data_IF_790109837508
#
_entry.id   IF_790109837508
#
_cell.length_a   1.000
_cell.length_b   1.000
_cell.length_c   1.000
_cell.angle_alpha   90.00
_cell.angle_beta   90.00
_cell.angle_gamma   90.00
#
_symmetry.space_group_name_H-M   'P 1'
#
loop_
_entity.id
_entity.type
_entity.pdbx_description
1 polymer ?
#
# COMPACT_ATOMS: atom_id res chain seq x y z
N UNK A 1 14.30 17.30 25.33
CA UNK A 1 15.05 17.05 24.66
C UNK A 1 14.91 15.84 23.54
N UNK A 2 14.45 16.41 22.41
CA UNK A 2 14.58 15.45 21.49
C UNK A 2 15.19 13.84 21.14
N UNK A 3 15.05 12.88 21.58
CA UNK A 3 15.61 11.68 21.59
C UNK A 3 15.16 11.19 19.80
N UNK A 4 16.68 10.10 19.88
CA UNK A 4 17.20 10.01 18.37
C UNK A 4 15.41 9.60 17.62
N UNK A 5 14.95 10.45 16.62
CA UNK A 5 13.62 9.96 16.16
C UNK A 5 13.65 8.59 15.36
N UNK A 6 12.97 7.67 15.58
CA UNK A 6 12.40 6.06 15.38
C UNK A 6 12.99 6.18 13.75
N UNK A 7 13.71 5.63 13.19
CA UNK A 7 13.18 5.94 11.81
C UNK A 7 11.94 4.91 11.10
N UNK A 8 13.18 3.22 11.31
CA UNK A 8 12.65 2.07 10.64
C UNK A 8 12.34 1.04 11.67
N UNK A 9 12.01 0.05 11.70
CA UNK A 9 11.96 -1.15 12.62
C UNK A 9 13.17 -1.84 12.14
N UNK A 10 12.97 -2.04 10.92
CA UNK A 10 14.58 -2.36 9.95
C UNK A 10 15.57 -2.21 10.53
N UNK A 11 16.15 -0.78 10.58
CA UNK A 11 17.43 0.17 11.03
C UNK A 11 17.53 -0.14 12.20
N UNK A 12 16.25 -0.16 12.92
CA UNK A 12 16.49 -0.47 14.72
C UNK A 12 16.64 -2.13 14.65
N UNK A 13 16.19 -3.04 13.92
CA UNK A 13 16.68 -4.34 14.25
C UNK A 13 18.31 -4.73 14.25
N UNK A 14 18.71 -3.91 12.92
CA UNK A 14 19.75 -4.34 12.00
C UNK A 14 20.97 -3.31 12.67
N UNK A 15 20.72 -2.61 13.48
CA UNK A 15 21.83 -1.81 14.27
C UNK A 15 21.75 -2.72 15.55
N UNK A 16 20.70 -3.24 16.31
CA UNK A 16 20.77 -4.16 18.09
C UNK A 16 20.88 -5.15 18.08
N UNK A 17 20.67 -6.12 16.76
CA UNK A 17 20.43 -7.68 16.36
C UNK A 17 22.06 -8.10 16.30
N UNK A 18 22.66 -9.25 16.95
CA UNK A 18 23.72 -9.79 16.27
C UNK A 18 23.30 -10.77 14.65
N UNK A 19 23.70 -10.95 14.03
CA UNK A 19 23.47 -11.12 12.47
C UNK A 19 22.77 -12.93 13.00
N UNK A 20 23.21 -13.82 13.55
CA UNK A 20 22.22 -15.07 13.89
C UNK A 20 21.17 -14.80 14.22
N UNK A 21 20.85 -13.82 15.30
CA UNK A 21 19.36 -13.46 15.98
C UNK A 21 18.60 -12.06 14.69
N UNK A 22 19.13 -11.51 14.04
CA UNK A 22 18.63 -11.00 13.23
C UNK A 22 18.02 -11.54 11.82
N UNK A 23 18.57 -12.57 11.71
CA UNK A 23 18.48 -13.65 10.36
C UNK A 23 16.97 -14.28 10.86
N UNK A 24 16.90 -15.13 12.28
CA UNK A 24 15.88 -15.54 13.01
C UNK A 24 14.49 -14.46 13.21
N UNK A 25 14.97 -13.58 13.49
CA UNK A 25 13.95 -12.40 14.04
C UNK A 25 13.22 -12.07 12.16
N UNK A 26 14.13 -11.69 11.58
CA UNK A 26 13.66 -11.48 9.96
C UNK A 26 12.48 -12.58 9.52
N UNK A 27 13.31 -14.01 9.60
CA UNK A 27 12.30 -14.95 9.41
C UNK A 27 10.74 -15.29 10.16
N UNK A 28 10.98 -14.73 11.42
CA UNK A 28 9.76 -14.70 11.98
C UNK A 28 8.92 -13.39 11.42
N UNK A 29 9.26 -12.28 11.27
CA UNK A 29 8.65 -11.12 11.45
C UNK A 29 7.85 -10.97 9.70
N UNK A 30 9.24 -11.30 8.69
CA UNK A 30 8.85 -11.21 7.53
C UNK A 30 8.73 -12.67 6.67
N UNK A 31 8.46 -13.74 6.81
CA UNK A 31 8.19 -15.02 6.26
C UNK A 31 9.85 -15.13 5.48
N UNK A 32 10.40 -14.49 4.80
CA UNK A 32 11.80 -14.92 4.66
C UNK A 32 12.63 -13.82 4.17
N UNK A 33 13.64 -13.51 4.21
CA UNK A 33 14.71 -12.88 3.33
C UNK A 33 14.35 -12.38 1.60
N UNK A 34 14.03 -10.95 1.97
CA UNK A 34 13.69 -10.99 -0.01
C UNK A 34 15.04 -10.53 -0.83
N UNK A 35 14.93 -11.01 -2.19
CA UNK A 35 16.11 -10.19 -3.03
C UNK A 35 15.65 -8.98 -2.83
N UNK A 36 16.51 -8.32 -2.85
CA UNK A 36 16.48 -6.55 -3.76
C UNK A 36 16.23 -6.69 -5.00
N UNK A 37 15.80 -5.50 -5.83
CA UNK A 37 15.44 -5.12 -7.33
C UNK A 37 17.08 -4.42 -7.63
N UNK A 38 17.52 -4.87 -8.87
CA UNK A 38 18.55 -4.22 -9.17
C UNK A 38 17.61 -2.65 -9.78
N UNK A 39 17.05 -1.46 -9.24
CA UNK A 39 16.56 -0.57 -10.15
C UNK A 39 17.38 0.37 -10.75
N UNK A 40 17.48 0.72 -11.81
CA UNK A 40 17.92 1.55 -12.55
C UNK A 40 18.38 2.23 -11.54
N UNK A 41 19.52 2.93 -12.16
CA UNK A 41 19.97 4.11 -11.31
C UNK A 41 19.73 5.32 -11.91
N UNK A 42 19.44 5.91 -12.78
CA UNK A 42 18.47 6.74 -13.23
C UNK A 42 17.08 7.40 -12.44
N UNK A 43 16.74 6.05 -11.92
CA UNK A 43 15.34 6.18 -11.01
C UNK A 43 15.77 6.21 -9.86
N UNK A 44 16.90 5.61 -8.96
CA UNK A 44 17.51 6.41 -8.00
C UNK A 44 17.86 7.60 -7.84
N UNK A 45 18.73 8.23 -8.86
CA UNK A 45 18.70 10.07 -9.07
C UNK A 45 17.79 10.80 -8.74
N UNK A 46 16.68 10.22 -10.08
CA UNK A 46 15.39 11.24 -10.13
C UNK A 46 14.53 11.14 -8.52
N UNK A 47 14.44 9.49 -7.90
CA UNK A 47 14.02 9.52 -6.80
C UNK A 47 14.65 10.64 -5.43
N UNK A 48 15.84 10.38 -5.43
CA UNK A 48 16.84 11.49 -4.63
C UNK A 48 16.53 12.62 -5.03
N UNK A 49 16.17 13.39 -6.19
CA UNK A 49 16.14 14.56 -6.65
C UNK A 49 15.00 15.36 -6.27
N UNK A 50 14.06 13.99 -6.01
CA UNK A 50 12.61 14.66 -5.68
C UNK A 50 12.30 14.28 -4.49
N UNK A 51 13.50 13.84 -3.73
CA UNK A 51 13.01 13.71 -2.07
C UNK A 51 12.16 12.73 -1.41
N UNK A 52 12.25 11.10 -2.42
CA UNK A 52 11.24 10.20 -1.80
C UNK A 52 11.83 9.32 -1.79
N UNK A 53 11.99 8.55 -0.44
CA UNK A 53 12.60 6.73 -1.01
C UNK A 53 11.81 5.89 -1.64
N UNK A 54 13.09 5.21 -2.43
CA UNK A 54 12.75 4.57 -3.47
C UNK A 54 13.11 2.80 -2.79
N UNK A 55 12.23 1.76 -2.92
CA UNK A 55 13.18 0.65 -2.37
C UNK A 55 12.03 -0.66 -3.48
N UNK A 56 13.05 -1.89 -3.85
CA UNK A 56 12.54 -2.53 -4.70
C UNK A 56 13.06 -4.19 -4.40
N UNK A 57 11.76 -4.81 -4.72
CA UNK A 57 11.77 -6.39 -3.84
C UNK A 57 11.36 -7.30 -4.73
N UNK A 58 11.81 -8.59 -4.97
CA UNK A 58 11.15 -9.68 -5.36
C UNK A 58 10.82 -10.72 -5.08
N UNK A 59 9.57 -11.29 -5.35
CA UNK A 59 9.18 -12.23 -4.66
C UNK A 59 8.57 -13.37 -5.81
N UNK A 60 9.47 -14.15 -5.98
CA UNK A 60 9.60 -15.34 -7.04
C UNK A 60 8.60 -16.73 -6.38
N UNK A 61 8.48 -17.44 -8.00
CA UNK A 61 7.83 -18.48 -7.98
C UNK A 61 8.60 -19.54 -8.33
N UNK A 62 8.78 -20.92 -7.93
CA UNK A 62 9.57 -22.25 -8.32
C UNK A 62 9.12 -22.37 -9.94
N UNK A 63 10.09 -22.69 -11.09
CA UNK A 63 9.73 -23.13 -12.28
C UNK A 63 8.48 -23.90 -12.24
N UNK A 64 7.72 -23.64 -13.20
CA UNK A 64 6.91 -25.00 -13.78
C UNK A 64 7.13 -25.05 -15.20
N UNK A 65 7.18 -26.43 -15.50
CA UNK A 65 7.05 -26.92 -16.60
C UNK A 65 6.30 -27.24 -17.80
N UNK A 66 5.04 -26.43 -17.45
CA UNK A 66 3.53 -26.41 -18.17
C UNK A 66 3.47 -24.61 -18.41
N UNK A 67 3.78 -24.00 -17.26
CA UNK A 67 3.69 -22.60 -17.25
C UNK A 67 4.66 -21.94 -17.15
N UNK A 68 4.52 -20.92 -18.00
CA UNK A 68 5.98 -19.64 -18.20
C UNK A 68 5.48 -18.48 -17.00
N UNK A 69 6.34 -18.21 -16.19
CA UNK A 69 6.20 -17.05 -15.40
C UNK A 69 5.42 -15.94 -15.37
N UNK A 70 4.82 -15.88 -14.99
CA UNK A 70 3.37 -14.74 -14.64
C UNK A 70 3.89 -13.22 -14.11
N UNK A 71 5.26 -12.57 -14.58
CA UNK A 71 5.46 -11.83 -13.79
C UNK A 71 4.97 -10.37 -13.96
N UNK A 72 4.53 -9.69 -12.76
CA UNK A 72 4.08 -8.42 -12.66
C UNK A 72 5.00 -7.41 -11.70
N UNK A 73 5.47 -6.21 -12.49
CA UNK A 73 5.96 -5.13 -11.47
C UNK A 73 5.04 -4.23 -11.04
N UNK A 74 4.56 -4.50 -9.62
CA UNK A 74 3.59 -2.84 -8.96
C UNK A 74 4.42 -1.90 -8.58
N UNK A 75 3.64 -0.98 -7.85
CA UNK A 75 4.08 0.06 -7.47
C UNK A 75 3.47 1.10 -6.45
N UNK A 76 3.68 1.16 -5.45
CA UNK A 76 3.45 1.42 -4.08
C UNK A 76 3.81 2.67 -3.73
N UNK A 77 2.09 3.95 -4.04
CA UNK A 77 2.97 5.56 -3.06
C UNK A 77 2.42 5.86 -2.33
N UNK A 78 3.59 6.23 -1.47
CA UNK A 78 2.62 6.86 -0.28
C UNK A 78 3.16 8.44 -0.12
N UNK A 79 2.59 9.18 0.39
CA UNK A 79 3.16 10.96 0.08
C UNK A 79 2.51 11.28 1.25
N UNK A 80 2.72 12.56 2.19
CA UNK A 80 2.08 13.52 2.48
C UNK A 80 1.85 14.78 1.43
N UNK A 81 1.28 15.61 1.87
CA UNK A 81 0.29 16.81 1.51
C UNK A 81 1.54 17.72 1.19
N UNK A 82 1.46 18.41 0.06
CA UNK A 82 2.55 19.62 -0.23
C UNK A 82 2.25 20.89 0.21
N UNK A 83 0.87 20.80 0.22
CA UNK A 83 0.27 22.33 0.66
C UNK A 83 -0.26 22.34 2.03
N UNK A 84 -0.15 23.15 3.01
CA UNK A 84 -1.49 23.20 4.49
C UNK A 84 -2.66 23.34 3.79
N UNK A 85 -3.17 22.33 4.96
CA UNK A 85 -4.68 21.92 4.76
C UNK A 85 -5.85 23.13 4.35
N UNK A 86 -5.44 24.36 4.47
CA UNK A 86 -6.37 25.52 4.34
C UNK A 86 -5.95 26.14 2.88
N UNK A 87 -4.52 25.50 2.25
CA UNK A 87 -4.98 26.50 0.79
C UNK A 87 -6.33 25.90 -0.02
N UNK A 88 -6.19 26.40 -1.42
CA UNK A 88 -7.59 26.48 -2.18
C UNK A 88 -7.60 24.68 -2.18
N UNK A 89 -8.48 24.65 -2.78
CA UNK A 89 -8.62 23.03 -3.08
C UNK A 89 -8.06 22.63 -4.62
N UNK A 90 -8.60 23.53 -5.18
CA UNK A 90 -7.85 23.66 -7.07
C UNK A 90 -6.25 23.47 -7.02
N UNK A 91 -5.53 24.23 -6.03
CA UNK A 91 -3.89 24.39 -5.63
C UNK A 91 -3.67 23.17 -5.52
N UNK A 92 -4.25 22.54 -4.00
CA UNK A 92 -4.33 21.28 -3.49
C UNK A 92 -4.24 19.95 -4.27
N UNK A 93 -4.82 20.10 -4.88
CA UNK A 93 -5.51 18.79 -5.91
C UNK A 93 -4.55 19.27 -6.83
N UNK A 94 -4.10 19.93 -7.45
CA UNK A 94 -2.85 20.36 -8.52
C UNK A 94 -1.71 20.28 -7.86
N UNK A 95 -1.17 20.70 -6.75
CA UNK A 95 0.03 20.33 -6.03
C UNK A 95 0.40 18.87 -5.93
N UNK A 96 -0.77 17.95 -5.95
CA UNK A 96 -0.67 16.62 -5.64
C UNK A 96 -0.45 15.86 -6.97
N UNK A 97 -1.46 16.09 -7.63
CA UNK A 97 -1.06 15.63 -9.28
C UNK A 97 0.68 16.00 -9.85
N UNK A 98 0.93 17.01 -9.37
CA UNK A 98 2.25 17.36 -9.60
C UNK A 98 3.34 16.33 -9.20
N UNK A 99 3.56 16.08 -7.49
CA UNK A 99 3.99 15.19 -6.75
C UNK A 99 3.73 13.52 -7.41
N UNK A 100 2.51 13.37 -7.70
CA UNK A 100 2.34 11.87 -7.98
C UNK A 100 3.02 12.02 -9.43
N UNK A 101 3.01 12.51 -10.44
CA UNK A 101 3.14 12.59 -11.48
C UNK A 101 4.73 12.05 -11.53
N UNK A 102 5.67 13.08 -10.71
CA UNK A 102 7.37 12.91 -10.55
C UNK A 102 7.92 11.40 -10.26
N UNK A 103 6.62 10.94 -9.16
CA UNK A 103 7.01 9.64 -8.53
C UNK A 103 6.46 8.35 -9.48
N UNK A 104 5.22 8.70 -10.41
CA UNK A 104 5.09 7.85 -11.50
C UNK A 104 6.02 7.96 -12.68
N UNK A 105 6.81 8.84 -13.41
CA UNK A 105 7.81 8.85 -14.12
C UNK A 105 9.24 7.98 -13.47
N UNK A 106 9.22 8.08 -12.33
CA UNK A 106 10.24 7.25 -11.72
C UNK A 106 9.83 5.52 -11.92
N UNK A 107 8.60 5.53 -11.15
CA UNK A 107 8.00 3.79 -11.16
C UNK A 107 7.97 3.59 -12.68
N UNK A 108 7.87 3.83 -14.16
CA UNK A 108 7.76 3.90 -15.27
C UNK A 108 9.01 3.63 -15.55
N UNK A 109 10.20 3.85 -14.98
CA UNK A 109 11.77 3.78 -15.33
C UNK A 109 12.13 2.17 -14.52
N UNK A 110 11.11 2.05 -13.48
CA UNK A 110 11.40 1.25 -12.77
C UNK A 110 10.74 -0.36 -13.31
N UNK A 111 10.20 -0.04 -14.56
CA UNK A 111 9.42 -0.96 -15.06
C UNK A 111 7.76 -1.29 -14.78
N UNK A 112 7.19 -0.50 -13.66
CA UNK A 112 5.88 -0.79 -13.08
C UNK A 112 4.88 -1.32 -14.00
N UNK A 113 4.05 -2.38 -13.75
CA UNK A 113 2.85 -2.32 -14.75
C UNK A 113 1.69 -1.69 -14.00
N UNK A 114 1.64 -1.94 -12.81
CA UNK A 114 0.43 -1.39 -11.54
C UNK A 114 0.70 -0.53 -10.81
N UNK A 115 0.11 0.77 -10.41
CA UNK A 115 0.78 1.52 -9.92
C UNK A 115 -0.72 1.89 -9.15
N UNK A 116 -0.01 2.08 -7.41
CA UNK A 116 -1.47 2.12 -6.43
C UNK A 116 -1.06 3.38 -6.14
N UNK A 117 -2.16 4.99 -5.54
CA UNK A 117 -2.00 5.39 -4.36
C UNK A 117 -2.97 5.29 -3.34
N UNK A 118 -2.39 5.90 -2.35
CA UNK A 118 -2.92 6.35 -0.94
C UNK A 118 -4.89 6.70 -1.29
N UNK A 119 -5.40 5.80 -0.32
CA UNK A 119 -6.86 6.81 -0.26
C UNK A 119 -6.90 8.16 -0.33
N UNK A 120 -8.05 8.32 -0.91
CA UNK A 120 -7.83 9.94 -0.90
C UNK A 120 -6.91 10.96 -1.26
N UNK A 121 -6.36 10.27 -1.99
CA UNK A 121 -4.79 11.03 -2.39
C UNK A 121 -4.65 11.93 -2.61
N UNK A 122 -5.99 12.72 -3.36
CA UNK A 122 -5.99 14.11 -4.33
C UNK A 122 -6.35 15.16 -2.80
N UNK A 123 -6.72 14.85 -1.45
CA UNK A 123 -7.04 15.68 -0.35
C UNK A 123 -6.42 15.68 1.15
N UNK A 124 -6.20 16.45 1.30
CA UNK A 124 -6.34 16.27 2.86
C UNK A 124 -7.10 15.12 3.71
N UNK A 125 -6.76 14.43 4.69
CA UNK A 125 -7.58 13.83 5.06
C UNK A 125 -8.48 14.73 5.92
N UNK A 126 -9.78 14.88 5.94
CA UNK A 126 -10.26 15.94 6.55
C UNK A 126 -12.12 15.69 7.29
N UNK A 127 -12.23 13.92 7.14
CA UNK A 127 -13.03 13.02 7.61
C UNK A 127 -13.69 13.99 9.15
N UNK A 128 -12.71 13.66 9.81
CA UNK A 128 -13.22 13.59 11.32
C UNK A 128 -13.25 15.68 11.77
N UNK A 129 -12.92 16.54 10.62
CA UNK A 129 -13.76 17.71 11.02
C UNK A 129 -15.19 17.53 11.10
N UNK A 130 -15.97 16.94 10.66
CA UNK A 130 -17.78 16.68 10.15
C UNK A 130 -17.92 17.94 9.19
N UNK A 131 -17.35 18.71 9.03
CA UNK A 131 -17.63 19.66 8.22
C UNK A 131 -17.53 19.55 6.39
N UNK A 132 -18.58 20.56 5.84
CA UNK A 132 -19.05 20.01 4.56
C UNK A 132 -18.44 20.74 3.59
N UNK A 133 -17.68 22.08 4.13
CA UNK A 133 -17.31 22.78 3.50
C UNK A 133 -15.78 23.37 3.68
N UNK A 134 -14.67 23.27 3.12
CA UNK A 134 -14.66 23.27 1.64
C UNK A 134 -14.67 21.44 1.15
N UNK A 135 -14.36 20.83 2.12
CA UNK A 135 -13.91 19.19 2.28
C UNK A 135 -14.83 18.46 0.85
N UNK A 136 -16.08 18.93 0.84
CA UNK A 136 -17.02 18.53 -0.38
C UNK A 136 -16.59 18.81 -1.91
N UNK A 137 -16.01 19.75 -1.71
CA UNK A 137 -15.30 20.25 -3.29
C UNK A 137 -14.18 19.46 -3.47
N UNK A 138 -13.37 19.00 -3.15
CA UNK A 138 -12.43 17.34 -3.34
C UNK A 138 -13.17 16.36 -3.98
N UNK A 139 -14.54 16.34 -4.37
CA UNK A 139 -15.58 15.37 -4.63
C UNK A 139 -15.55 15.69 -6.17
N UNK A 140 -15.02 14.47 -6.96
CA UNK A 140 -14.69 14.54 -8.51
C UNK A 140 -15.51 13.24 -9.01
N UNK A 141 -16.37 13.39 -10.44
CA UNK A 141 -16.83 12.37 -11.16
C UNK A 141 -15.48 11.27 -11.31
N UNK A 142 -16.06 10.03 -10.63
CA UNK A 142 -14.93 8.78 -10.95
C UNK A 142 -14.47 8.43 -12.59
N UNK A 143 -15.70 8.86 -12.91
CA UNK A 143 -15.30 8.87 -15.27
C UNK A 143 -14.69 9.53 -15.29
N UNK A 144 -14.81 10.83 -15.41
CA UNK A 144 -14.74 12.35 -15.90
C UNK A 144 -13.96 13.28 -14.93
N UNK A 145 -14.00 12.71 -14.23
CA UNK A 145 -12.81 13.94 -13.06
C UNK A 145 -11.66 14.40 -13.58
N UNK A 146 -10.90 15.55 -13.34
CA UNK A 146 -9.44 15.51 -13.49
C UNK A 146 -8.93 14.91 -13.00
N UNK A 147 -9.45 14.72 -12.10
CA UNK A 147 -7.86 13.25 -11.86
C UNK A 147 -7.79 12.19 -12.45
N UNK A 148 -9.10 11.37 -12.83
CA UNK A 148 -9.70 10.46 -13.47
C UNK A 148 -8.61 10.81 -14.57
N UNK A 149 -9.08 12.06 -15.35
CA UNK A 149 -8.28 12.18 -16.97
C UNK A 149 -7.14 12.37 -16.85
N UNK A 150 -6.17 12.76 -15.60
CA UNK A 150 -4.60 13.24 -15.02
C UNK A 150 -4.45 12.00 -15.28
N UNK A 151 -4.80 10.54 -14.70
CA UNK A 151 -4.53 9.31 -14.66
C UNK A 151 -4.23 8.57 -15.81
N UNK A 152 -5.31 8.76 -16.78
CA UNK A 152 -5.52 8.24 -18.36
C UNK A 152 -4.75 8.79 -19.29
N UNK A 153 -4.08 9.90 -18.81
CA UNK A 153 -2.97 10.82 -20.25
C UNK A 153 -1.84 10.25 -19.92
N UNK A 154 -1.49 9.19 -18.73
CA UNK A 154 0.02 9.54 -18.13
C UNK A 154 -0.18 7.45 -17.68
N UNK A 155 -0.66 7.15 -18.53
CA UNK A 155 -0.79 5.02 -18.66
C UNK A 155 -0.09 5.42 -19.50
N UNK A 156 1.08 4.69 -20.32
CA UNK A 156 2.06 4.76 -21.89
C UNK A 156 0.56 4.28 -22.38
N UNK A 157 1.18 4.33 -24.18
CA UNK A 157 0.14 3.98 -24.81
C UNK A 157 -0.09 2.31 -25.07
N UNK A 158 1.24 1.86 -24.94
CA UNK A 158 1.58 0.34 -25.27
C UNK A 158 1.38 -0.45 -23.50
N UNK A 159 0.04 -0.18 -22.44
CA UNK A 159 -0.52 -0.81 -21.42
C UNK A 159 -1.96 -0.35 -21.30
N UNK A 160 -2.95 0.11 -22.33
CA UNK A 160 -3.83 0.33 -22.52
C UNK A 160 -4.97 -1.18 -22.82
N UNK A 161 -5.07 -1.77 -21.72
CA UNK A 161 -6.28 -2.97 -21.51
C UNK A 161 -6.09 -3.45 -20.19
N UNK A 162 -5.33 -3.00 -19.00
CA UNK A 162 -5.33 -4.01 -17.29
C UNK A 162 -6.78 -2.73 -17.21
N UNK A 163 -7.64 -4.10 -16.56
CA UNK A 163 -8.64 -3.45 -15.79
C UNK A 163 -8.51 -2.45 -14.36
N UNK A 164 -9.19 -1.39 -14.47
CA UNK A 164 -9.43 -0.57 -13.33
C UNK A 164 -9.66 -1.46 -11.47
N UNK A 165 -8.40 -1.23 -11.05
CA UNK A 165 -8.93 -1.81 -9.88
C UNK A 165 -8.41 -0.53 -8.60
N UNK A 166 -9.30 -0.60 -7.66
CA UNK A 166 -8.95 0.52 -6.45
C UNK A 166 -8.47 -0.39 -5.94
N UNK A 167 -6.80 -0.35 -6.27
CA UNK A 167 -6.28 -0.98 -4.51
C UNK A 167 -6.48 -0.02 -3.83
N UNK A 168 -6.64 -0.10 -2.73
CA UNK A 168 -6.82 0.24 -1.40
C UNK A 168 -5.48 0.02 -1.20
N UNK A 169 -3.91 0.73 -1.09
CA UNK A 169 -3.28 0.72 -0.09
C UNK A 169 -3.81 0.83 1.15
N UNK A 170 -3.41 0.08 1.88
CA UNK A 170 -4.06 0.17 3.62
C UNK A 170 -3.58 1.09 4.04
N UNK A 171 -2.93 2.54 4.16
CA UNK A 171 -2.90 3.44 5.13
C UNK A 171 -3.29 3.11 6.06
N UNK A 172 -2.44 2.96 7.52
CA UNK A 172 -2.90 2.76 8.82
C UNK A 172 -3.00 4.39 9.51
N UNK A 173 -3.99 4.65 9.31
CA UNK A 173 -4.00 5.61 11.08
C UNK A 173 -3.87 5.45 11.89
N UNK A 174 -3.34 6.02 12.74
CA UNK A 174 -3.81 6.27 14.21
C UNK A 174 -3.87 7.70 14.75
N UNK A 175 -5.64 7.79 14.76
CA UNK A 175 -6.37 8.89 15.45
C UNK A 175 -6.30 8.57 17.21
N UNK A 176 -5.51 9.47 17.75
CA UNK A 176 -5.86 9.57 19.32
C UNK A 176 -7.22 10.31 19.62
N UNK A 177 -8.02 9.94 19.85
CA UNK A 177 -8.95 11.15 20.49
C UNK A 177 -8.62 11.12 21.63
N UNK A 178 -8.04 12.35 22.04
CA UNK A 178 -7.87 12.86 23.13
C UNK A 178 -8.97 13.77 23.34
N UNK A 179 -9.86 13.37 24.74
CA UNK A 179 -11.30 14.39 24.78
C UNK A 179 -11.23 15.76 24.64
N UNK A 180 -10.26 16.39 24.18
CA UNK A 180 -9.73 18.11 24.10
C UNK A 180 -9.92 18.08 22.69
N UNK A 181 -10.20 19.66 22.16
CA UNK A 181 -10.03 20.34 20.92
C UNK A 181 -9.12 20.53 20.62
N UNK A 182 -8.24 19.74 19.21
CA UNK A 182 -6.96 19.93 18.78
C UNK A 182 -7.30 20.31 17.19
N UNK A 183 -5.91 21.13 16.96
CA UNK A 183 -6.25 20.86 14.92
C UNK A 183 -5.50 20.05 14.47
N UNK A 184 -4.48 19.44 15.10
CA UNK A 184 -3.77 18.33 14.78
C UNK A 184 -4.99 16.89 14.34
N UNK A 185 -4.74 16.22 13.15
CA UNK A 185 -5.62 15.39 12.67
C UNK A 185 -4.77 14.26 12.94
N UNK A 186 -3.86 14.05 13.78
CA UNK A 186 -2.64 12.64 13.94
C UNK A 186 -1.81 12.59 12.92
N UNK A 187 -1.12 11.56 13.37
CA UNK A 187 0.36 10.74 12.81
C UNK A 187 -0.29 9.85 12.16
N UNK A 188 0.21 10.09 10.26
CA UNK A 188 -0.05 9.41 9.34
C UNK A 188 1.36 8.74 9.18
N UNK A 189 1.41 7.48 9.32
CA UNK A 189 2.89 6.45 10.27
C UNK A 189 3.27 5.66 8.96
N UNK A 190 3.01 6.21 7.20
CA UNK A 190 3.53 5.32 6.08
C UNK A 190 3.79 3.89 6.03
N UNK A 191 4.54 3.19 6.32
CA UNK A 191 4.84 1.93 6.02
C UNK A 191 4.04 0.83 5.25
N UNK A 192 3.73 1.28 4.12
CA UNK A 192 3.74 0.59 3.01
C UNK A 192 4.22 -0.31 2.49
N UNK A 193 3.37 -2.05 2.17
CA UNK A 193 4.43 -3.07 2.06
C UNK A 193 3.79 -4.02 1.20
N UNK A 194 3.77 -4.88 1.09
CA UNK A 194 3.61 -5.93 0.12
C UNK A 194 3.89 -7.51 0.43
N UNK A 195 2.73 -8.24 0.94
CA UNK A 195 2.59 -9.26 1.08
C UNK A 195 2.30 -10.60 0.31
N UNK A 196 3.02 -12.20 0.18
CA UNK A 196 2.72 -12.44 -0.70
C UNK A 196 2.00 -14.00 0.00
N UNK A 197 1.34 -14.58 -1.05
CA UNK A 197 0.72 -16.07 -0.72
C UNK A 197 1.46 -16.88 0.65
N UNK A 198 2.93 -17.38 0.59
CA UNK A 198 3.80 -17.58 1.05
C UNK A 198 3.92 -17.43 2.62
N UNK A 199 3.52 -16.46 3.16
CA UNK A 199 3.76 -15.33 4.29
C UNK A 199 4.97 -14.93 4.03
N UNK A 200 5.42 -14.50 3.52
CA UNK A 200 6.40 -13.73 3.28
C UNK A 200 5.96 -12.46 3.03
N UNK A 201 6.89 -10.87 3.15
CA UNK A 201 6.67 -9.60 2.90
C UNK A 201 7.39 -8.66 2.81
N UNK A 202 7.34 -7.57 2.18
CA UNK A 202 8.49 -6.74 2.18
C UNK A 202 8.88 -5.77 3.61
N UNK A 203 9.97 -4.93 4.17
CA UNK A 203 10.19 -4.36 4.91
C UNK A 203 9.06 -3.84 4.40
N UNK A 204 8.85 -2.14 5.96
CA UNK A 204 7.94 -1.15 5.15
C UNK A 204 8.72 -0.20 4.62
N UNK A 205 8.33 0.51 3.88
CA UNK A 205 8.59 2.02 3.65
C UNK A 205 8.63 3.13 4.77
N UNK A 206 9.36 3.89 5.01
CA UNK A 206 9.45 5.16 5.89
C UNK A 206 7.93 5.26 6.58
N UNK A 207 8.27 5.68 7.80
CA UNK A 207 7.13 6.07 8.02
C UNK A 207 6.62 7.23 8.18
N UNK A 208 7.29 8.46 7.89
CA UNK A 208 7.60 10.10 7.85
C UNK A 208 7.64 10.77 6.38
N UNK A 209 8.51 9.56 5.80
CA UNK A 209 8.77 10.29 4.44
C UNK A 209 7.77 9.68 3.15
N UNK A 210 7.90 10.46 1.86
CA UNK A 210 6.96 10.00 0.57
C UNK A 210 7.74 8.57 0.39
N UNK A 211 7.61 7.88 -0.62
CA UNK A 211 7.40 6.66 -1.12
C UNK A 211 7.41 5.63 -2.06
N UNK A 212 8.48 5.25 -2.91
CA UNK A 212 7.49 4.56 -3.61
C UNK A 212 8.47 2.97 -3.65
N UNK A 213 7.45 1.90 -3.52
CA UNK A 213 7.67 0.48 -2.97
C UNK A 213 7.64 -0.07 -4.63
N UNK A 214 8.69 -0.30 -5.25
CA UNK A 214 8.20 -1.27 -6.11
C UNK A 214 8.64 -3.17 -6.00
N UNK A 215 7.61 -3.65 -6.13
CA UNK A 215 7.59 -5.21 -5.82
C UNK A 215 7.42 -6.44 -7.49
N UNK A 216 8.39 -7.05 -7.20
CA UNK A 216 8.19 -8.24 -8.91
C UNK A 216 7.42 -9.00 -8.36
N UNK A 217 6.49 -9.84 -8.99
CA UNK A 217 5.68 -10.67 -8.54
C UNK A 217 5.75 -11.60 -9.79
N UNK A 218 6.00 -13.00 -9.11
CA UNK A 218 5.08 -13.91 -10.34
C UNK A 218 4.09 -14.46 -9.72
N UNK A 219 2.96 -14.21 -10.54
CA UNK A 219 1.59 -14.30 -9.82
C UNK A 219 1.36 -15.85 -9.89
N UNK A 220 1.81 -16.98 -10.44
CA UNK A 220 2.06 -18.26 -10.05
C UNK A 220 2.66 -19.02 -8.77
N UNK A 221 2.92 -17.95 -7.91
CA UNK A 221 3.09 -18.20 -6.58
C UNK A 221 1.76 -17.96 -6.02
N UNK A 222 0.77 -17.97 -6.03
CA UNK A 222 -0.78 -18.23 -6.23
C UNK A 222 -1.13 -19.50 -5.91
N UNK A 223 -0.80 -20.24 -7.26
CA UNK A 223 -0.94 -21.57 -7.39
C UNK A 223 -0.10 -22.35 -6.83
N UNK A 224 1.16 -22.83 -6.74
CA UNK A 224 2.02 -22.90 -5.74
C UNK A 224 1.83 -23.23 -4.40
N UNK A 225 1.13 -22.15 -3.58
CA UNK A 225 1.11 -22.02 -2.31
C UNK A 225 -0.95 -23.00 -2.12
N UNK A 226 -1.05 -23.07 -3.09
CA UNK A 226 -2.67 -23.31 -3.16
C UNK A 226 -2.53 -24.99 -3.16
N UNK A 227 -1.50 -25.65 -3.80
CA UNK A 227 -1.29 -26.81 -3.93
C UNK A 227 -0.54 -27.37 -2.53
N UNK A 228 -0.12 -26.31 -1.53
CA UNK A 228 -0.04 -27.00 -0.48
C UNK A 228 -1.08 -26.87 0.80
N UNK A 229 -1.44 -25.60 0.74
CA UNK A 229 -1.91 -24.77 1.98
C UNK A 229 -3.79 -24.57 0.63
N UNK A 230 -4.26 -25.25 0.31
CA UNK A 230 -5.54 -24.84 -0.09
C UNK A 230 -7.02 -24.34 0.71
N UNK A 231 -6.64 -23.07 1.05
CA UNK A 231 -7.99 -22.79 2.05
C UNK A 231 -8.91 -22.52 1.40
N UNK A 232 -8.78 -22.26 0.12
CA UNK A 232 -10.13 -21.97 -0.57
C UNK A 232 -10.72 -23.00 -0.89
N UNK A 233 -10.22 -24.84 -0.85
CA UNK A 233 -10.95 -25.88 -1.02
C UNK A 233 -11.44 -26.34 0.71
N UNK A 234 -10.54 -26.27 1.59
CA UNK A 234 -11.33 -25.88 3.05
C UNK A 234 -12.38 -24.88 3.32
N UNK A 235 -12.30 -23.78 2.48
CA UNK A 235 -13.34 -22.82 3.34
C UNK A 235 -14.54 -23.16 3.75
N UNK A 236 -15.39 -24.10 3.27
CA UNK A 236 -16.43 -24.39 4.07
C UNK A 236 -17.33 -23.28 3.37
N UNK A 237 -17.62 -22.73 2.34
CA UNK A 237 -18.31 -20.95 2.19
C UNK A 237 -19.61 -21.41 2.14
N UNK A 238 -20.16 -22.53 1.63
CA UNK A 238 -21.50 -22.80 1.74
C UNK A 238 -22.14 -23.33 3.55
N UNK A 239 -21.52 -23.15 4.59
CA UNK A 239 -21.55 -23.13 5.84
C UNK A 239 -21.87 -21.96 6.11
N UNK A 240 -20.63 -21.30 6.02
CA UNK A 240 -20.36 -19.84 6.60
C UNK A 240 -21.55 -18.84 6.18
N UNK A 241 -21.95 -19.40 4.75
CA UNK A 241 -23.42 -18.66 4.32
C UNK A 241 -24.55 -18.65 5.18
N UNK A 242 -24.66 -20.14 5.02
CA UNK A 242 -25.91 -20.54 5.83
C UNK A 242 -25.83 -19.93 7.51
N UNK A 243 -24.62 -20.22 7.99
CA UNK A 243 -24.59 -19.12 9.06
C UNK A 243 -24.54 -18.01 9.64
N UNK A 244 -23.98 -17.11 8.42
CA UNK A 244 -23.89 -15.55 8.27
C UNK A 244 -25.71 -15.00 8.09
N UNK A 245 -26.12 -16.14 7.15
CA UNK A 245 -27.75 -15.56 6.88
C UNK A 245 -28.49 -15.65 8.28
N UNK A 246 -27.87 -16.68 8.89
CA UNK A 246 -29.10 -17.06 10.23
C UNK A 246 -28.64 -15.96 11.40
N UNK A 247 -27.26 -15.66 11.57
CA UNK A 247 -26.92 -14.68 12.45
C UNK A 247 -27.51 -13.43 11.88
N UNK A 248 -27.76 -13.19 10.79
CA UNK A 248 -28.22 -11.33 10.50
C UNK A 248 -29.70 -11.60 10.71
N UNK A 249 -30.58 -12.51 11.22
CA UNK A 249 -32.16 -12.53 11.21
C UNK A 249 -32.18 -11.68 12.50
N UNK A 250 -33.35 -10.96 12.50
CA UNK A 250 -33.97 -10.27 14.03
C UNK A 250 -34.07 -11.10 15.39
N UNK A 251 -34.86 -12.16 14.93
CA UNK A 251 -34.79 -13.09 16.00
C UNK A 251 -33.81 -13.92 16.14
N UNK A 252 -32.47 -13.91 15.79
CA UNK A 252 -31.44 -14.87 16.05
C UNK A 252 -31.37 -15.20 17.16
N UNK A 253 -30.97 -16.21 17.92
CA UNK A 253 -30.56 -17.00 19.05
C UNK A 253 -29.06 -17.39 19.07
N UNK A 254 -28.46 -16.80 19.50
CA UNK A 254 -26.64 -17.16 19.63
C UNK A 254 -26.60 -18.16 19.97
N UNK A 255 -25.90 -19.33 19.58
CA UNK A 255 -25.34 -20.69 19.69
C UNK A 255 -24.75 -20.92 21.07
N UNK A 256 -24.93 -20.91 22.01
CA UNK A 256 -24.28 -20.70 23.58
C UNK A 256 -25.09 -22.11 23.80
N UNK A 257 -23.63 -22.52 24.28
CA UNK A 257 -24.04 -23.98 25.20
C UNK A 257 -24.26 -23.69 26.89
N UNK A 258 -24.74 -23.89 27.51
CA UNK A 258 -24.86 -23.63 28.79
C UNK A 258 -24.69 -24.99 29.72
N UNK A 259 -24.52 -25.04 31.09
CA UNK A 259 -23.91 -26.15 32.23
C UNK A 259 -25.29 -26.83 32.80
#
# INVERSE_FOLDING_TARGET
MAGAEWKSLEECLEKHLPLPDLQEVKRVLYGKELRKLDLPREAFEAASREDFELQGYAFEAAEEQLRRPRIVHVGLVQNRIPLPANAPVAEQVSALHRRIKAIVEVAAMCGVNIICFQEAWTMPFAFCTREKLPWTEFAESAEDGPTTRFCQKRVPVAHRGQKRSHCQSLLHLRHQSSGHPHQDFGYFYGSSYVAAPDSSRTPGLSRSRDGLLVAKLDLNLCQQVNDVWNFKMTGRYEMYARELAEAVKSNYSPTIVKE
#
